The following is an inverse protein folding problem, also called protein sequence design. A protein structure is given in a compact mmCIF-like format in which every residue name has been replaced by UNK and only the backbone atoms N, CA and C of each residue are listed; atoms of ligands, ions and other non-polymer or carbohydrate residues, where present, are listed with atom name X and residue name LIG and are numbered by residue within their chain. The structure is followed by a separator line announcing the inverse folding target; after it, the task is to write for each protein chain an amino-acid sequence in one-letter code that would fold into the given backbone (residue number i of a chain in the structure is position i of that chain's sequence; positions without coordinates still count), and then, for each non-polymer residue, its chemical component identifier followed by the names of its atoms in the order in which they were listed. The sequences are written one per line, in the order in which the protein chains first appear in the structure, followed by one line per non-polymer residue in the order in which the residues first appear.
data_IF_930189857608
#
_entry.id   IF_930189857608
#
_cell.length_a   1.000
_cell.length_b   1.000
_cell.length_c   1.000
_cell.angle_alpha   90.00
_cell.angle_beta   90.00
_cell.angle_gamma   90.00
#
_symmetry.space_group_name_H-M   'P 1'
#
loop_
_entity.id
_entity.type
_entity.pdbx_description
1 polymer ?
#
# COMPACT_ATOMS: atom_id res chain seq x y z
N UNK A 1 -4.19 23.84 3.47
CA UNK A 1 -4.28 22.49 4.52
C UNK A 1 -4.86 21.30 2.83
N UNK A 2 -4.05 20.28 2.24
CA UNK A 2 -4.72 19.87 1.38
C UNK A 2 -5.99 18.61 1.91
N UNK A 3 -7.49 19.11 1.21
CA UNK A 3 -8.86 18.66 1.35
C UNK A 3 -8.77 17.81 0.62
N UNK A 4 -8.89 16.44 1.35
CA UNK A 4 -9.61 14.88 0.29
C UNK A 4 -10.85 15.87 -0.27
N UNK A 5 -11.17 15.47 -0.94
CA UNK A 5 -12.59 15.05 -1.66
C UNK A 5 -13.91 14.14 -1.15
N UNK A 6 -14.88 14.32 -0.82
CA UNK A 6 -16.44 13.11 -0.10
C UNK A 6 -16.28 12.16 -1.07
N UNK A 7 -15.76 11.14 -0.86
CA UNK A 7 -16.04 9.95 -1.30
C UNK A 7 -14.70 9.34 -2.10
N UNK A 8 -13.54 10.05 -1.98
CA UNK A 8 -11.92 10.08 -2.26
C UNK A 8 -11.41 9.93 -1.30
N UNK A 9 -9.99 9.19 -1.66
CA UNK A 9 -9.20 8.83 -0.49
C UNK A 9 -7.82 9.37 -0.81
N UNK A 10 -7.44 9.65 0.29
CA UNK A 10 -5.98 9.95 0.11
C UNK A 10 -4.41 9.24 0.39
N UNK A 11 -3.89 8.60 -0.77
CA UNK A 11 -3.21 7.54 -0.92
C UNK A 11 -1.97 7.84 -0.71
N UNK A 12 -0.86 7.54 0.18
CA UNK A 12 0.37 7.39 0.65
C UNK A 12 1.06 6.56 0.10
N UNK A 13 1.91 6.79 -1.03
CA UNK A 13 2.62 5.56 -1.45
C UNK A 13 4.49 5.37 -0.94
N UNK A 14 4.73 4.22 -1.12
CA UNK A 14 5.60 3.79 -0.13
C UNK A 14 6.63 3.83 -1.36
N UNK A 15 7.19 4.65 -1.53
CA UNK A 15 7.72 5.03 -2.79
C UNK A 15 9.33 3.73 -3.00
N UNK A 16 10.07 3.49 -2.70
CA UNK A 16 10.99 2.70 -2.59
C UNK A 16 10.51 1.12 -2.74
N UNK A 17 9.78 0.36 -1.93
CA UNK A 17 8.51 -0.47 -1.88
C UNK A 17 8.07 -0.36 -3.24
N UNK A 18 7.30 0.42 -4.06
CA UNK A 18 6.76 0.38 -5.96
C UNK A 18 7.85 0.99 -6.77
N UNK A 19 8.88 1.35 -6.24
CA UNK A 19 9.88 1.23 -7.47
C UNK A 19 10.95 0.31 -7.45
N UNK A 20 10.73 -0.35 -6.29
CA UNK A 20 11.88 -2.23 -6.50
C UNK A 20 10.83 -3.24 -6.73
N UNK A 21 9.45 -3.21 -7.05
CA UNK A 21 8.53 -3.91 -7.56
C UNK A 21 8.87 -4.85 -8.69
N UNK A 22 9.25 -6.12 -7.86
CA UNK A 22 9.80 -7.01 -9.27
C UNK A 22 11.34 -6.97 -9.77
N UNK A 23 11.69 -6.13 -9.10
CA UNK A 23 13.38 -5.94 -9.32
C UNK A 23 14.71 -7.06 -8.31
N UNK A 24 14.11 -7.78 -7.90
CA UNK A 24 14.86 -8.56 -7.05
C UNK A 24 15.70 -9.64 -7.58
N UNK A 25 16.41 -9.06 -8.96
CA UNK A 25 17.04 -9.98 -10.07
C UNK A 25 18.50 -9.43 -10.31
N UNK A 26 19.54 -10.03 -10.79
CA UNK A 26 20.63 -9.26 -11.51
C UNK A 26 20.47 -8.44 -12.66
N UNK A 27 20.69 -6.97 -11.86
CA UNK A 27 20.34 -6.11 -12.92
C UNK A 27 19.24 -4.90 -12.61
N UNK A 28 18.18 -5.90 -11.68
CA UNK A 28 17.75 -4.61 -11.30
C UNK A 28 17.64 -3.76 -10.88
N UNK A 29 16.76 -2.58 -10.99
CA UNK A 29 16.98 -1.23 -10.96
C UNK A 29 15.88 -0.14 -10.33
N UNK A 30 16.42 0.79 -9.66
CA UNK A 30 15.25 1.26 -9.55
C UNK A 30 14.51 2.03 -10.25
N UNK A 31 12.69 1.50 -10.02
CA UNK A 31 11.71 2.19 -11.27
C UNK A 31 10.85 3.61 -10.50
N UNK A 32 11.65 4.95 -10.92
CA UNK A 32 10.70 5.91 -10.80
C UNK A 32 9.32 6.17 -11.94
N UNK A 33 9.35 5.07 -13.06
CA UNK A 33 8.23 5.39 -13.50
C UNK A 33 7.40 4.45 -13.13
N UNK A 34 7.74 3.34 -12.62
CA UNK A 34 6.10 2.73 -11.46
C UNK A 34 5.65 3.25 -10.75
N UNK A 35 6.55 4.25 -9.93
CA UNK A 35 6.07 4.96 -8.94
C UNK A 35 4.97 6.32 -9.66
N UNK A 36 5.67 6.95 -10.54
CA UNK A 36 4.94 8.06 -11.26
C UNK A 36 3.81 7.68 -12.04
N UNK A 37 3.54 6.22 -12.56
CA UNK A 37 2.19 5.52 -12.70
C UNK A 37 1.15 5.65 -11.70
N UNK A 38 1.76 4.71 -10.57
CA UNK A 38 0.93 4.71 -9.54
C UNK A 38 0.24 6.04 -8.81
N UNK A 39 1.18 7.49 -8.74
CA UNK A 39 0.89 8.46 -9.00
C UNK A 39 -0.49 9.05 -9.81
N UNK A 40 0.01 9.39 -11.12
CA UNK A 40 -0.97 9.25 -12.43
C UNK A 40 -2.54 8.60 -12.34
N UNK A 41 -2.66 7.62 -12.13
CA UNK A 41 -3.53 6.84 -12.39
C UNK A 41 -4.56 7.11 -11.27
N UNK A 42 -3.72 6.60 -9.76
CA UNK A 42 -5.13 7.48 -8.80
C UNK A 42 -4.74 8.62 -8.85
N UNK A 43 -4.44 9.79 -9.21
CA UNK A 43 -5.05 11.29 -9.35
C UNK A 43 -5.77 11.81 -10.43
N UNK A 44 -5.46 10.80 -11.51
CA UNK A 44 -6.80 10.54 -12.99
C UNK A 44 -8.14 10.17 -11.86
N UNK A 45 -8.36 9.44 -10.63
CA UNK A 45 -9.12 8.89 -10.46
C UNK A 45 -9.92 10.10 -9.67
N UNK A 46 -9.23 11.30 -9.31
CA UNK A 46 -9.43 11.78 -8.31
C UNK A 46 -9.06 12.17 -6.86
N UNK A 47 -8.11 11.07 -6.61
CA UNK A 47 -7.47 11.46 -5.41
C UNK A 47 -6.74 11.96 -5.02
N UNK A 48 -6.15 11.98 -3.57
CA UNK A 48 -4.84 12.78 -3.10
C UNK A 48 -3.80 11.85 -3.14
N UNK A 49 -2.56 12.21 -3.84
CA UNK A 49 -1.50 11.17 -3.11
C UNK A 49 -0.36 12.37 -2.64
N UNK A 50 0.37 11.57 -2.13
CA UNK A 50 1.70 11.96 -1.37
C UNK A 50 2.52 10.84 -1.32
N UNK A 51 3.72 11.10 -1.63
CA UNK A 51 4.88 9.65 -1.85
C UNK A 51 6.11 9.85 -0.58
N UNK A 52 5.82 9.06 -0.05
CA UNK A 52 7.56 8.73 1.04
C UNK A 52 8.67 8.36 0.28
N UNK A 53 9.90 9.05 0.47
CA UNK A 53 10.74 8.90 -0.07
C UNK A 53 12.34 8.98 0.19
N UNK A 54 12.91 8.42 0.56
CA UNK A 54 14.39 8.89 1.63
C UNK A 54 15.07 9.71 0.56
N UNK A 55 15.96 10.68 1.13
CA UNK A 55 16.53 11.64 -0.14
C UNK A 55 17.68 10.81 -0.82
N UNK A 56 18.45 9.85 -0.44
CA UNK A 56 19.03 9.26 -1.04
C UNK A 56 18.34 8.47 -2.27
N UNK A 57 17.08 8.40 -3.14
CA UNK A 57 16.84 8.05 -4.28
C UNK A 57 16.70 9.28 -5.27
N UNK A 58 16.45 10.94 -4.13
CA UNK A 58 17.00 11.73 -5.07
C UNK A 58 18.09 12.00 -5.26
N UNK A 59 18.92 12.54 -6.66
CA UNK A 59 19.72 12.55 -7.33
C UNK A 59 20.29 13.94 -6.80
N UNK A 60 20.22 14.07 -5.32
CA UNK A 60 20.94 15.42 -5.16
C UNK A 60 22.41 16.15 -5.41
N UNK A 61 22.10 16.81 -6.45
CA UNK A 61 22.94 17.80 -6.53
C UNK A 61 22.86 18.78 -5.30
N UNK A 62 23.86 18.28 -4.25
CA UNK A 62 23.65 18.86 -2.87
C UNK A 62 24.00 20.64 -3.65
N UNK A 63 23.64 21.48 -3.68
CA UNK A 63 23.45 22.95 -3.87
C UNK A 63 24.18 23.36 -2.72
N UNK A 64 24.39 22.81 -1.28
CA UNK A 64 25.09 23.60 0.04
C UNK A 64 26.36 22.51 -0.04
N UNK A 65 27.17 22.75 -0.74
CA UNK A 65 28.31 22.36 -0.43
C UNK A 65 28.74 22.56 1.26
N UNK A 66 28.14 22.43 2.18
CA UNK A 66 29.06 22.35 3.80
C UNK A 66 29.89 21.65 4.02
N UNK A 67 30.95 21.85 3.87
CA UNK A 67 31.90 21.46 4.94
C UNK A 67 31.70 20.64 6.30
N UNK A 68 30.74 19.50 6.28
CA UNK A 68 30.84 19.23 6.93
C UNK A 68 31.69 17.93 7.66
N UNK A 69 32.54 18.74 8.44
CA UNK A 69 33.28 18.36 9.84
C UNK A 69 32.79 16.72 10.04
N UNK A 70 33.20 15.38 9.82
CA UNK A 70 33.59 14.22 10.43
C UNK A 70 31.95 14.01 11.43
N UNK A 71 30.50 14.16 10.67
CA UNK A 71 29.49 14.02 11.22
C UNK A 71 29.23 12.57 11.32
N UNK A 72 29.30 11.96 12.67
CA UNK A 72 28.59 10.72 12.70
C UNK A 72 27.38 10.32 12.14
N UNK A 73 27.70 9.45 10.92
CA UNK A 73 26.36 8.84 10.47
C UNK A 73 25.26 9.10 10.97
N UNK A 74 24.59 9.88 10.37
CA UNK A 74 23.26 10.17 11.33
C UNK A 74 22.17 8.66 10.85
N UNK A 75 21.95 8.17 12.09
CA UNK A 75 20.82 7.52 12.32
C UNK A 75 19.77 7.81 11.65
N UNK A 76 19.60 7.25 10.60
CA UNK A 76 18.19 7.85 9.33
C UNK A 76 17.42 6.71 9.70
N UNK A 77 15.95 7.21 10.40
CA UNK A 77 14.92 6.40 10.77
C UNK A 77 14.44 5.48 9.36
N UNK A 78 14.10 4.20 9.33
CA UNK A 78 14.01 2.98 8.27
C UNK A 78 12.25 4.12 7.89
N UNK A 79 12.68 3.98 6.76
CA UNK A 79 11.46 4.49 5.79
C UNK A 79 10.32 4.34 5.91
N UNK A 80 9.99 2.89 6.85
CA UNK A 80 8.65 2.55 7.06
C UNK A 80 8.17 3.06 7.91
N UNK A 81 8.62 3.90 8.86
CA UNK A 81 8.43 4.63 9.87
C UNK A 81 7.46 6.06 9.52
N UNK A 82 8.13 6.54 8.45
CA UNK A 82 7.22 7.84 8.12
C UNK A 82 6.05 7.57 7.28
N UNK A 83 5.79 6.57 6.08
CA UNK A 83 4.78 6.12 5.88
C UNK A 83 3.73 5.55 6.79
N UNK A 84 3.88 4.82 8.18
CA UNK A 84 3.36 4.56 9.35
C UNK A 84 2.91 5.56 10.04
N UNK A 85 4.06 6.69 10.35
CA UNK A 85 3.69 7.91 10.90
C UNK A 85 1.85 8.96 9.86
N UNK A 86 2.79 9.27 8.70
CA UNK A 86 2.05 9.64 7.47
C UNK A 86 0.57 8.85 7.61
N UNK A 87 0.33 7.97 7.79
CA UNK A 87 -1.20 7.27 8.08
C UNK A 87 -1.90 7.42 8.89
N UNK A 88 -1.16 7.51 9.91
CA UNK A 88 -1.59 7.97 11.37
C UNK A 88 -2.09 9.20 11.56
N UNK A 89 -1.17 10.64 11.35
CA UNK A 89 -1.14 11.74 11.31
C UNK A 89 -2.43 12.20 10.83
N UNK A 90 -2.15 11.87 9.25
CA UNK A 90 -3.45 11.98 7.82
C UNK A 90 -5.15 11.76 8.81
N UNK A 91 -5.36 10.86 9.05
CA UNK A 91 -6.14 10.01 9.79
C UNK A 91 -6.82 10.71 10.71
N UNK A 92 -5.94 11.22 11.71
CA UNK A 92 -6.47 11.93 12.89
C UNK A 92 -6.89 13.66 12.67
N UNK A 93 -7.73 13.74 13.68
CA UNK A 93 -7.70 15.26 13.85
C UNK A 93 -7.18 16.40 13.67
N UNK A 94 -6.74 17.29 13.08
CA UNK A 94 -7.75 17.93 12.65
C UNK A 94 -8.21 17.52 11.05
N UNK A 95 -7.13 16.68 10.34
CA UNK A 95 -7.62 16.64 9.31
C UNK A 95 -7.99 15.18 8.85
N UNK A 96 -8.39 14.27 9.33
CA UNK A 96 -10.23 13.15 9.17
C UNK A 96 -9.73 12.88 7.79
N UNK A 97 -8.71 12.63 7.35
CA UNK A 97 -8.59 11.67 5.57
C UNK A 97 -9.02 10.87 5.94
N UNK A 98 -9.35 10.15 4.94
CA UNK A 98 -9.68 8.92 4.48
C UNK A 98 -7.93 8.04 3.76
N UNK A 99 -7.96 7.83 4.75
CA UNK A 99 -5.63 7.28 4.52
C UNK A 99 -6.04 5.67 3.54
N UNK A 100 -5.17 5.50 2.81
CA UNK A 100 -4.33 4.46 2.41
C UNK A 100 -3.13 4.35 2.17
N UNK A 101 -2.63 3.38 2.57
CA UNK A 101 -0.69 2.81 2.27
C UNK A 101 -0.73 2.34 0.88
N UNK A 102 -0.27 2.85 0.41
CA UNK A 102 0.46 1.61 -1.19
C UNK A 102 1.27 0.98 -1.02
N UNK A 103 1.49 -0.05 -0.65
CA UNK A 103 2.84 -0.79 -0.54
C UNK A 103 2.51 -2.56 -0.49
N UNK A 104 3.31 -3.40 -0.90
CA UNK A 104 3.42 -4.47 -0.99
C UNK A 104 4.43 -5.28 0.54
N UNK A 105 4.83 -4.39 1.22
CA UNK A 105 5.65 -4.82 2.27
C UNK A 105 4.51 -5.12 3.53
N UNK A 106 4.87 -5.97 3.98
CA UNK A 106 4.17 -6.76 5.29
C UNK A 106 3.90 -6.23 6.77
N UNK A 107 5.07 -5.20 6.73
CA UNK A 107 5.91 -4.75 7.63
C UNK A 107 6.81 -6.34 9.36
N UNK A 108 7.04 -7.39 8.54
CA UNK A 108 6.96 -8.34 9.38
C UNK A 108 7.91 -7.90 10.77
N UNK A 109 8.90 -7.54 10.44
CA UNK A 109 9.76 -7.10 11.60
C UNK A 109 10.08 -5.74 12.30
N UNK A 110 9.04 -5.28 11.78
CA UNK A 110 8.57 -3.63 12.46
C UNK A 110 7.36 -4.31 13.25
N UNK A 111 6.17 -4.87 12.92
CA UNK A 111 5.27 -5.42 13.92
C UNK A 111 6.23 -6.12 14.95
N UNK A 112 7.08 -6.86 15.15
CA UNK A 112 7.77 -7.51 16.35
C UNK A 112 8.56 -6.20 17.19
N UNK A 113 8.55 -5.08 16.56
CA UNK A 113 9.77 -4.13 17.16
C UNK A 113 8.42 -3.17 18.04
N UNK A 114 7.35 -2.84 17.21
CA UNK A 114 6.23 -2.22 18.02
C UNK A 114 5.41 -2.92 19.08
N UNK A 115 5.44 -4.13 18.86
CA UNK A 115 4.44 -4.86 20.14
C UNK A 115 5.82 -5.21 21.56
N UNK A 116 6.52 -5.61 20.89
CA UNK A 116 7.65 -6.01 22.19
C UNK A 116 8.52 -4.97 22.92
N UNK A 117 9.03 -3.25 21.96
CA UNK A 117 9.55 -2.44 22.81
C UNK A 117 8.51 -1.23 22.72
N UNK A 118 7.46 -0.95 21.95
CA UNK A 118 6.74 -0.20 22.78
C UNK A 118 5.39 -0.66 23.18
N UNK A 119 5.11 -2.04 23.45
CA UNK A 119 3.75 -2.06 24.07
C UNK A 119 2.30 -2.01 23.19
N UNK A 120 2.25 -1.70 21.71
CA UNK A 120 1.92 -1.60 21.20
C UNK A 120 0.80 -2.94 20.90
N UNK A 121 -0.63 -3.43 21.13
CA UNK A 121 -1.39 -4.38 21.18
C UNK A 121 -1.53 -5.13 19.58
N UNK A 122 -1.00 -5.96 19.54
CA UNK A 122 -0.86 -6.98 17.75
C UNK A 122 -2.25 -6.39 17.14
N UNK A 123 -3.38 -6.98 17.92
CA UNK A 123 -4.33 -6.99 17.42
C UNK A 123 -4.57 -5.69 16.62
N UNK A 124 -3.96 -4.62 17.59
CA UNK A 124 -4.50 -2.53 16.82
C UNK A 124 -3.83 -2.82 15.97
N UNK A 125 -3.04 -2.89 15.61
CA UNK A 125 -1.62 -3.14 14.41
C UNK A 125 -2.38 -3.55 13.44
N UNK A 126 -2.51 -5.13 13.54
CA UNK A 126 -2.86 -6.13 12.46
C UNK A 126 -4.77 -5.15 12.23
N UNK A 127 -5.33 -5.01 12.74
CA UNK A 127 -6.69 -4.10 12.56
C UNK A 127 -6.17 -2.78 11.51
N UNK A 128 -5.33 -2.00 12.39
CA UNK A 128 -5.41 -0.95 11.38
C UNK A 128 -4.22 -1.12 10.04
N UNK A 129 -3.73 -2.40 10.04
CA UNK A 129 -2.86 -2.87 8.21
C UNK A 129 -4.25 -2.93 7.62
N UNK A 130 -5.09 -4.20 8.07
CA UNK A 130 -6.06 -4.26 7.18
C UNK A 130 -6.76 -3.76 6.37
N UNK A 131 -7.04 -2.46 7.45
CA UNK A 131 -7.94 -0.82 7.18
C UNK A 131 -7.30 -0.25 6.21
N UNK A 132 -5.92 -0.03 6.52
CA UNK A 132 -5.08 1.10 5.45
C UNK A 132 -4.34 0.61 4.46
N UNK A 133 -3.38 -0.64 4.63
CA UNK A 133 -2.68 -0.98 3.43
C UNK A 133 -3.27 -1.72 2.42
N UNK A 134 -2.93 -1.10 1.63
CA UNK A 134 -3.16 -1.95 0.05
C UNK A 134 -2.48 -2.19 -0.76
N UNK A 135 -2.24 -3.02 -1.29
CA UNK A 135 -1.10 -3.77 -2.64
C UNK A 135 -0.97 -3.32 -4.07
N UNK A 136 -0.79 -3.65 -4.41
CA UNK A 136 0.23 -2.90 -5.78
C UNK A 136 0.28 -4.12 -6.63
N UNK A 137 0.19 -4.30 -8.08
CA UNK A 137 0.44 -4.80 -8.95
C UNK A 137 1.03 -3.97 -10.53
N UNK A 138 2.22 -4.04 -11.00
CA UNK A 138 2.11 -3.45 -12.31
C UNK A 138 2.89 -4.78 -12.87
N UNK A 139 1.79 -4.39 -14.07
CA UNK A 139 2.50 -5.38 -15.21
C UNK A 139 3.38 -4.56 -15.73
N UNK A 140 4.83 -4.68 -16.37
CA UNK A 140 5.82 -3.83 -17.27
C UNK A 140 5.61 -5.17 -18.55
N UNK A 141 5.26 -4.92 -19.70
CA UNK A 141 5.15 -5.32 -20.73
C UNK A 141 6.65 -5.08 -21.07
N UNK A 142 7.69 -3.97 -21.00
CA UNK A 142 8.96 -4.39 -21.37
C UNK A 142 10.10 -4.84 -20.71
N UNK A 143 9.61 -5.22 -19.19
CA UNK A 143 10.35 -6.18 -18.58
C UNK A 143 10.59 -7.12 -19.56
N UNK A 144 11.72 -7.21 -20.06
CA UNK A 144 12.38 -9.37 -20.69
C UNK A 144 12.45 -9.98 -19.33
N UNK A 145 11.78 -11.17 -19.70
CA UNK A 145 12.05 -12.54 -19.06
C UNK A 145 13.47 -12.79 -19.09
N UNK A 146 14.54 -12.36 -18.36
CA UNK A 146 15.79 -13.49 -18.54
C UNK A 146 15.09 -14.82 -18.48
N UNK A 147 15.49 -15.51 -19.01
CA UNK A 147 15.58 -17.24 -18.69
C UNK A 147 15.05 -18.22 -19.82
N UNK A 148 14.06 -17.71 -20.88
CA UNK A 148 13.83 -18.41 -22.05
C UNK A 148 14.31 -18.32 -23.36
N UNK A 149 15.67 -19.25 -23.41
CA UNK A 149 16.22 -19.25 -24.85
C UNK A 149 15.01 -19.63 -25.78
N UNK A 150 14.48 -18.34 -26.56
CA UNK A 150 14.22 -18.32 -27.39
C UNK A 150 15.18 -18.34 -28.76
N UNK A 151 15.72 -19.53 -29.23
CA UNK A 151 16.44 -19.67 -30.55
C UNK A 151 15.35 -19.44 -30.94
N UNK A 152 15.61 -19.09 -32.49
CA UNK A 152 15.00 -18.58 -33.96
C UNK A 152 13.59 -17.80 -33.55
N UNK A 153 13.56 -16.69 -34.72
CA UNK A 153 14.17 -16.42 -35.94
C UNK A 153 13.24 -15.06 -36.46
N UNK A 154 14.44 -13.72 -36.89
CA UNK A 154 13.57 -13.13 -37.94
C UNK A 154 12.64 -12.49 -37.86
N UNK A 155 12.90 -11.29 -37.50
CA UNK A 155 12.21 -9.92 -38.23
C UNK A 155 10.74 -10.08 -39.03
N UNK A 156 9.76 -9.59 -38.56
CA UNK A 156 8.92 -9.51 -39.25
C UNK A 156 7.96 -8.14 -38.30
N UNK A 157 8.35 -7.00 -39.32
CA UNK A 157 7.67 -5.61 -38.61
C UNK A 157 6.19 -5.70 -39.05
N UNK A 158 5.34 -5.83 -38.04
CA UNK A 158 3.95 -5.54 -37.89
C UNK A 158 3.66 -4.71 -36.77
N UNK A 159 3.08 -3.21 -37.69
CA UNK A 159 2.48 -2.10 -37.66
C UNK A 159 1.34 -2.89 -36.83
N UNK A 160 1.02 -2.30 -35.38
CA UNK A 160 -0.22 -3.17 -34.80
C UNK A 160 -0.21 -1.56 -33.60
N UNK A 161 -1.32 -0.65 -34.15
CA UNK A 161 -1.23 0.14 -33.40
C UNK A 161 -1.83 -0.32 -32.36
N UNK A 162 -1.48 -0.32 -30.97
CA UNK A 162 -2.32 -0.90 -29.72
C UNK A 162 -1.98 0.44 -28.98
N UNK A 163 -2.60 0.89 -28.64
CA UNK A 163 -2.86 2.37 -27.86
C UNK A 163 -2.85 1.76 -26.16
N UNK A 164 -2.07 0.78 -26.09
CA UNK A 164 -2.63 0.37 -24.34
C UNK A 164 -1.02 0.66 -24.20
N UNK A 165 -1.12 1.54 -23.39
CA UNK A 165 0.24 2.18 -21.93
C UNK A 165 1.14 0.84 -21.97
N UNK A 166 2.73 0.73 -21.98
CA UNK A 166 3.06 -0.03 -21.58
C UNK A 166 3.18 -0.69 -20.13
N UNK A 167 2.83 0.09 -19.52
CA UNK A 167 2.90 -0.27 -17.74
C UNK A 167 1.15 -0.20 -17.37
N UNK A 168 1.09 -1.26 -16.88
CA UNK A 168 -0.35 -1.38 -16.19
C UNK A 168 -0.43 -1.61 -14.56
N UNK A 169 -1.47 -0.60 -14.04
CA UNK A 169 -1.13 -1.27 -12.69
C UNK A 169 -2.84 -1.44 -12.16
N UNK A 170 -2.60 -1.96 -10.82
CA UNK A 170 -3.97 -2.62 -10.52
C UNK A 170 -3.75 -2.29 -9.21
N UNK A 171 -4.08 -1.71 -8.17
CA UNK A 171 -4.67 -1.45 -6.21
C UNK A 171 -5.07 -2.88 -6.29
N UNK A 172 -4.76 -3.66 -5.29
CA UNK A 172 -4.99 -4.75 -4.48
C UNK A 172 -5.91 -4.36 -3.46
N UNK A 173 -7.09 -3.74 -3.26
CA UNK A 173 -7.87 -3.28 -2.25
C UNK A 173 -8.20 -4.19 -1.24
N UNK A 174 -8.18 -3.89 0.03
CA UNK A 174 -8.56 -4.53 1.19
C UNK A 174 -10.53 -4.58 1.31
N UNK A 175 -10.71 -5.65 1.61
CA UNK A 175 -12.17 -6.41 1.94
C UNK A 175 -12.86 -4.93 2.29
N UNK A 176 -13.55 -4.44 1.94
CA UNK A 176 -14.66 -2.98 2.28
C UNK A 176 -15.46 -3.05 3.85
N UNK A 177 -14.94 -4.45 4.57
CA UNK A 177 -15.54 -3.98 5.51
C UNK A 177 -14.56 -5.14 6.42
N UNK A 178 -14.63 -5.12 7.89
CA UNK A 178 -13.44 -5.25 8.92
C UNK A 178 -14.00 -6.57 9.63
N UNK A 179 -12.69 -7.60 9.44
CA UNK A 179 -12.95 -9.21 10.05
C UNK A 179 -12.59 -9.09 11.24
N UNK A 180 -13.54 -8.10 12.32
CA UNK A 180 -14.03 -8.17 13.48
C UNK A 180 -15.82 -8.70 13.92
N UNK A 181 -15.92 -8.97 15.35
CA UNK A 181 -16.61 -9.22 15.74
C UNK A 181 -17.89 -7.69 15.35
N UNK A 182 -18.99 -8.05 14.53
CA UNK A 182 -19.90 -6.67 14.50
C UNK A 182 -20.79 -6.87 15.23
N UNK A 183 -22.04 -5.58 15.65
CA UNK A 183 -23.02 -6.02 16.57
C UNK A 183 -23.57 -4.93 17.67
N UNK A 184 -22.54 -4.61 17.88
CA UNK A 184 -22.75 -3.33 19.21
C UNK A 184 -24.14 -2.37 19.19
N UNK A 185 -25.47 -2.72 19.92
CA UNK A 185 -26.57 -1.88 19.88
C UNK A 185 -27.63 -2.54 18.79
N UNK A 186 -27.26 -3.43 17.80
CA UNK A 186 -28.04 -4.04 17.18
C UNK A 186 -28.52 -5.86 17.61
N UNK A 187 -29.57 -6.27 17.67
CA UNK A 187 -29.99 -7.69 17.72
C UNK A 187 -29.08 -8.50 17.12
N UNK A 188 -28.63 -8.41 16.35
CA UNK A 188 -28.02 -9.31 15.46
C UNK A 188 -26.43 -9.27 15.79
N UNK A 189 -25.94 -10.05 15.84
CA UNK A 189 -24.49 -10.02 15.83
C UNK A 189 -23.75 -10.84 14.71
N UNK A 190 -22.45 -10.39 13.94
CA UNK A 190 -21.85 -11.38 13.17
C UNK A 190 -20.62 -11.61 13.29
N UNK A 191 -20.46 -12.39 14.15
CA UNK A 191 -18.48 -13.28 14.48
C UNK A 191 -17.98 -13.39 13.35
N UNK A 192 -16.72 -13.19 12.20
CA UNK A 192 -16.16 -13.90 11.65
C UNK A 192 -15.39 -15.14 12.01
N UNK A 193 -15.19 -16.71 11.31
CA UNK A 193 -14.62 -17.43 11.60
C UNK A 193 -13.51 -17.55 10.60
N UNK A 194 -12.12 -18.02 11.96
CA UNK A 194 -11.51 -18.22 11.11
C UNK A 194 -11.83 -19.66 9.99
N UNK A 195 -11.69 -20.05 9.27
CA UNK A 195 -11.96 -20.58 8.10
C UNK A 195 -9.95 -20.96 7.35
N UNK A 196 -9.78 -22.23 7.17
CA UNK A 196 -8.48 -22.46 6.63
C UNK A 196 -9.13 -22.65 4.74
N UNK A 197 -10.56 -22.03 4.53
CA UNK A 197 -10.12 -21.83 2.80
C UNK A 197 -10.17 -20.22 2.69
N UNK A 198 -10.36 -19.41 1.33
CA UNK A 198 -10.41 -18.88 0.79
C UNK A 198 -10.91 -17.44 1.20
N UNK A 199 -12.20 -18.64 1.69
CA UNK A 199 -13.54 -17.39 1.92
C UNK A 199 -13.53 -17.61 3.16
N UNK A 200 -14.14 -16.21 3.49
CA UNK A 200 -14.92 -15.60 5.06
C UNK A 200 -15.78 -16.08 5.46
N UNK A 201 -15.99 -17.21 6.27
CA UNK A 201 -17.09 -17.66 7.11
C UNK A 201 -17.67 -16.91 8.33
N UNK A 202 -18.41 -16.67 8.00
CA UNK A 202 -19.63 -15.64 9.20
C UNK A 202 -20.83 -16.40 9.98
N UNK A 203 -20.28 -16.48 11.34
CA UNK A 203 -21.62 -16.80 12.67
C UNK A 203 -22.33 -15.92 12.39
N UNK A 204 -24.01 -15.62 11.91
CA UNK A 204 -24.78 -14.37 11.99
C UNK A 204 -25.82 -15.32 13.40
N UNK A 205 -25.39 -14.37 14.71
CA UNK A 205 -26.74 -14.54 15.73
C UNK A 205 -27.54 -13.42 15.63
N UNK A 206 -28.90 -13.44 15.46
CA UNK A 206 -29.69 -12.82 15.25
C UNK A 206 -30.97 -13.00 16.14
N UNK A 207 -31.53 -11.89 17.20
CA UNK A 207 -32.54 -12.34 18.07
C UNK A 207 -34.28 -12.40 16.65
N UNK A 208 -34.80 -13.18 17.18
CA UNK A 208 -35.85 -13.29 16.88
C UNK A 208 -37.02 -12.49 17.41
N UNK A 209 -37.66 -11.65 16.39
CA UNK A 209 -38.71 -10.93 16.79
C UNK A 209 -39.71 -11.35 17.83
N UNK A 210 -40.56 -11.48 18.64
CA UNK A 210 -41.57 -12.00 19.58
C UNK A 210 -42.52 -11.40 19.28
N UNK A 211 -42.96 -12.81 18.34
CA UNK A 211 -44.58 -12.61 18.05
C UNK A 211 -45.19 -12.11 19.20
N UNK A 212 -45.84 -11.29 18.61
CA UNK A 212 -47.09 -11.12 19.74
C UNK A 212 -48.17 -11.95 19.00
N UNK A 213 -47.87 -12.98 19.83
CA UNK A 213 -49.55 -13.89 19.42
C UNK A 213 -50.62 -13.32 20.33
N UNK A 214 -51.52 -12.90 19.80
CA UNK A 214 -52.87 -12.42 20.06
C UNK A 214 -53.77 -13.19 20.69
#
# INVERSE_FOLDING_TARGET
MIQVAPGKMHYIVDGPNVAYLNQNFEGGAFRFDYVDKVITELEAQGHVVSVTMPSIYFNEKSLLSVKASTANRRQVAPDDLFWLYASLFLACPPQRHNVRVVTNDIMRDHIVVLTDRYHISRDLIDRWRDNTLVGVRILDRNLKLDGVVARSSSYQSSTASSTSSPLQMEILDTLPYSLVVQGKGTPSYHVPVVSTSSAVEWLCLTRAAKHHGT
#
